data_IF_646868958845
#
_entry.id   IF_646868958845
#
_cell.length_a   1.000
_cell.length_b   1.000
_cell.length_c   1.000
_cell.angle_alpha   90.00
_cell.angle_beta   90.00
_cell.angle_gamma   90.00
#
_symmetry.space_group_name_H-M   'P 1'
#
loop_
_entity.id
_entity.type
_entity.pdbx_description
1 polymer ?
#
# COMPACT_ATOMS: atom_id res chain seq x y z
N UNK A 1 -11.57 89.59 3.92
CA UNK A 1 -10.88 88.62 4.04
C UNK A 1 -11.33 87.53 5.32
N UNK A 2 -12.55 86.71 5.04
CA UNK A 2 -12.99 85.83 5.75
C UNK A 2 -13.24 84.34 5.11
N UNK A 3 -12.37 83.85 4.64
CA UNK A 3 -12.76 82.45 3.73
C UNK A 3 -12.03 81.17 4.30
N UNK A 4 -10.35 81.36 5.51
CA UNK A 4 -10.18 80.38 6.11
C UNK A 4 -10.63 79.88 7.22
N UNK A 5 -11.72 80.09 7.59
CA UNK A 5 -11.90 79.41 9.23
C UNK A 5 -13.12 77.95 9.10
N UNK A 6 -13.81 78.21 7.78
CA UNK A 6 -14.70 76.79 7.42
C UNK A 6 -13.99 75.75 6.35
N UNK A 7 -13.32 76.40 5.81
CA UNK A 7 -11.96 75.17 5.51
C UNK A 7 -11.15 74.54 6.36
N UNK A 8 -10.87 75.51 7.50
CA UNK A 8 -10.29 73.73 8.82
C UNK A 8 -11.14 73.17 9.35
N UNK A 9 -12.47 73.93 9.77
CA UNK A 9 -13.33 73.02 9.93
C UNK A 9 -13.82 71.67 9.67
N UNK A 10 -14.21 71.79 7.98
CA UNK A 10 -14.35 70.79 7.41
C UNK A 10 -13.63 69.60 6.66
N UNK A 11 -11.89 70.18 7.44
CA UNK A 11 -10.98 69.23 7.33
C UNK A 11 -10.59 68.53 8.43
N UNK A 12 -10.68 69.15 9.87
CA UNK A 12 -10.47 68.65 11.14
C UNK A 12 -12.47 67.72 11.09
N UNK A 13 -13.16 67.52 10.40
CA UNK A 13 -14.09 66.68 10.73
C UNK A 13 -14.12 65.78 9.87
N UNK A 14 -13.23 65.40 8.77
CA UNK A 14 -12.88 64.74 7.52
C UNK A 14 -12.42 64.05 7.95
N UNK A 15 -11.16 64.56 9.12
CA UNK A 15 -9.60 63.43 9.93
C UNK A 15 -9.81 62.83 11.11
N UNK A 16 -11.56 63.55 12.11
CA UNK A 16 -11.83 62.64 13.03
C UNK A 16 -12.68 61.49 12.53
N UNK A 17 -13.05 61.78 11.36
CA UNK A 17 -14.40 60.49 11.02
C UNK A 17 -13.08 59.39 10.22
N UNK A 18 -12.35 60.10 9.88
CA UNK A 18 -11.22 58.61 9.45
C UNK A 18 -10.20 57.97 10.35
N UNK A 19 -10.71 58.17 11.60
CA UNK A 19 -9.87 58.06 12.70
C UNK A 19 -11.18 56.75 13.23
N UNK A 20 -11.83 56.71 13.40
CA UNK A 20 -13.23 56.16 13.29
C UNK A 20 -13.55 55.13 12.38
N UNK A 21 -12.52 54.60 11.41
CA UNK A 21 -12.76 53.61 10.86
C UNK A 21 -11.09 52.06 10.89
N UNK A 22 -10.59 52.91 11.76
CA UNK A 22 -9.26 52.44 12.24
C UNK A 22 -9.49 51.64 13.57
N UNK A 23 -10.21 51.41 14.42
CA UNK A 23 -10.56 50.22 15.34
C UNK A 23 -11.51 49.31 15.26
N UNK A 24 -12.12 48.69 13.84
CA UNK A 24 -12.63 47.93 13.63
C UNK A 24 -12.18 46.63 13.26
N UNK A 25 -10.80 46.57 13.29
CA UNK A 25 -9.80 44.93 13.31
C UNK A 25 -9.77 44.64 14.50
N UNK A 26 -11.15 43.83 14.76
CA UNK A 26 -10.78 42.71 15.87
C UNK A 26 -10.07 41.99 15.52
N UNK A 27 -8.94 41.51 16.52
CA UNK A 27 -8.84 40.26 16.28
C UNK A 27 -9.81 38.72 16.79
N UNK A 28 -10.06 38.42 16.03
CA UNK A 28 -10.92 37.16 16.93
C UNK A 28 -9.69 36.45 17.23
N UNK A 29 -9.68 36.56 18.52
CA UNK A 29 -8.58 35.95 19.49
C UNK A 29 -9.55 34.23 19.52
N UNK A 30 -9.00 33.26 18.44
CA UNK A 30 -9.30 32.36 18.75
C UNK A 30 -9.09 32.04 20.46
N UNK A 31 -10.09 32.01 21.26
CA UNK A 31 -10.61 31.42 22.49
C UNK A 31 -9.94 29.93 22.85
N UNK A 32 -8.67 29.90 22.78
CA UNK A 32 -7.81 28.27 23.51
C UNK A 32 -9.03 27.98 24.44
N UNK A 33 -10.24 26.84 23.97
CA UNK A 33 -10.59 26.44 25.20
C UNK A 33 -10.00 25.20 25.83
N UNK A 34 -9.24 25.51 26.51
CA UNK A 34 -8.83 24.68 27.34
C UNK A 34 -9.84 24.10 28.10
N UNK A 35 -10.22 22.58 27.52
CA UNK A 35 -11.03 22.05 28.78
C UNK A 35 -11.93 21.03 28.14
N UNK A 36 -11.98 20.21 28.17
CA UNK A 36 -12.51 18.92 28.11
C UNK A 36 -13.16 18.07 26.46
N UNK A 37 -12.35 17.87 26.34
CA UNK A 37 -12.40 17.16 24.84
C UNK A 37 -11.61 15.37 25.31
N UNK A 38 -11.91 15.02 26.11
CA UNK A 38 -11.36 13.96 26.43
C UNK A 38 -12.36 12.64 25.94
N UNK A 39 -13.41 12.75 25.47
CA UNK A 39 -14.70 11.71 24.71
C UNK A 39 -14.48 12.06 23.12
N UNK A 40 -15.09 13.14 22.66
CA UNK A 40 -15.16 13.30 21.71
C UNK A 40 -13.71 13.34 20.63
N UNK A 41 -12.82 13.51 21.42
CA UNK A 41 -11.26 13.48 19.91
C UNK A 41 -11.27 11.98 19.64
N UNK A 42 -11.30 11.11 20.49
CA UNK A 42 -10.99 9.71 19.99
C UNK A 42 -11.71 9.45 19.20
N UNK A 43 -13.12 9.42 19.29
CA UNK A 43 -14.21 9.01 18.63
C UNK A 43 -14.14 9.92 17.15
N UNK A 44 -13.92 10.84 17.18
CA UNK A 44 -13.81 11.98 16.19
C UNK A 44 -12.11 11.18 15.08
N UNK A 45 -11.24 10.94 15.84
CA UNK A 45 -10.22 10.25 15.41
C UNK A 45 -10.54 9.05 14.63
N UNK A 46 -11.00 8.25 15.17
CA UNK A 46 -11.38 6.43 15.28
C UNK A 46 -12.56 6.73 13.98
N UNK A 47 -13.56 7.45 13.30
CA UNK A 47 -14.34 7.97 12.77
C UNK A 47 -13.29 8.42 11.12
N UNK A 48 -12.74 9.51 11.47
CA UNK A 48 -11.49 9.74 10.20
C UNK A 48 -10.99 8.65 9.48
N UNK A 49 -10.31 8.17 10.68
CA UNK A 49 -9.62 6.99 9.85
C UNK A 49 -9.82 6.00 8.89
N UNK A 50 -11.15 5.45 10.25
CA UNK A 50 -11.74 4.41 9.34
C UNK A 50 -13.06 5.04 8.00
N UNK A 51 -13.06 6.21 7.74
CA UNK A 51 -13.78 6.93 6.59
C UNK A 51 -13.02 6.63 5.39
N UNK A 52 -11.29 6.55 5.82
CA UNK A 52 -10.19 6.12 4.68
C UNK A 52 -10.59 4.67 4.00
N UNK A 53 -11.38 4.14 4.53
CA UNK A 53 -11.45 2.72 3.88
C UNK A 53 -10.62 2.22 3.51
N UNK A 54 -9.77 1.99 2.63
CA UNK A 54 -8.42 1.14 2.48
C UNK A 54 -7.26 2.30 1.94
N UNK A 55 -6.41 2.11 2.97
CA UNK A 55 -4.89 2.79 2.45
C UNK A 55 -4.05 2.03 1.95
N UNK A 56 -3.61 2.29 1.03
CA UNK A 56 -2.56 1.10 -0.08
C UNK A 56 -1.43 1.86 0.55
N UNK A 57 -0.55 0.85 0.97
CA UNK A 57 0.70 1.47 1.65
C UNK A 57 1.83 1.27 0.80
N UNK A 58 1.85 0.27 0.05
CA UNK A 58 3.14 -0.36 -0.69
C UNK A 58 2.77 -0.63 -2.18
N UNK A 59 3.57 -0.56 -2.95
CA UNK A 59 3.39 -1.41 -4.33
C UNK A 59 4.78 -2.41 -4.64
N UNK A 60 4.66 -3.23 -5.37
CA UNK A 60 5.59 -4.01 -5.78
C UNK A 60 5.27 -4.73 -7.26
N UNK A 61 6.28 -4.24 -8.05
CA UNK A 61 5.88 -4.74 -9.37
C UNK A 61 7.19 -6.08 -9.47
N UNK A 62 6.86 -6.94 -9.98
CA UNK A 62 7.46 -8.48 -9.55
C UNK A 62 7.82 -8.74 -11.02
N UNK A 63 9.19 -9.33 -11.65
CA UNK A 63 9.28 -9.58 -12.96
C UNK A 63 10.04 -11.25 -12.40
N UNK A 64 9.46 -12.22 -13.47
CA UNK A 64 10.17 -13.76 -13.17
C UNK A 64 10.15 -14.08 -14.79
N UNK A 65 11.34 -14.76 -15.11
CA UNK A 65 10.98 -15.83 -16.90
C UNK A 65 10.87 -16.90 -15.91
N UNK A 66 10.11 -17.66 -16.37
CA UNK A 66 9.84 -19.01 -15.90
C UNK A 66 10.76 -19.75 -17.81
N UNK A 67 11.70 -20.66 -16.76
CA UNK A 67 12.43 -21.50 -17.56
C UNK A 67 11.42 -22.82 -17.52
N UNK A 68 11.09 -23.50 -18.64
CA UNK A 68 11.35 -24.75 -18.25
C UNK A 68 11.62 -25.58 -19.32
N UNK A 69 12.43 -26.85 -18.80
CA UNK A 69 12.99 -27.70 -20.04
C UNK A 69 12.72 -29.71 -19.64
N UNK A 70 12.32 -30.08 -20.70
CA UNK A 70 11.73 -31.04 -21.35
C UNK A 70 12.58 -31.91 -22.00
N UNK A 71 12.96 -33.24 -21.82
CA UNK A 71 13.87 -33.89 -22.64
C UNK A 71 13.20 -35.34 -22.71
N UNK A 72 12.97 -35.89 -23.68
CA UNK A 72 12.83 -37.42 -23.79
C UNK A 72 13.69 -38.47 -23.50
N UNK A 73 13.44 -39.45 -22.40
CA UNK A 73 14.09 -40.05 -21.94
C UNK A 73 13.88 -42.03 -21.81
N UNK A 74 14.03 -42.62 -22.64
CA UNK A 74 14.11 -43.94 -22.61
C UNK A 74 14.75 -44.82 -21.46
N UNK A 75 13.61 -45.72 -20.57
CA UNK A 75 14.00 -46.11 -20.04
C UNK A 75 13.96 -48.32 -19.78
N UNK A 76 14.72 -48.72 -19.56
CA UNK A 76 15.00 -49.90 -20.20
C UNK A 76 15.37 -50.89 -18.94
N UNK A 77 14.97 -52.36 -18.77
CA UNK A 77 15.39 -52.58 -18.23
C UNK A 77 16.52 -53.49 -19.21
N UNK A 78 18.12 -53.53 -18.71
CA UNK A 78 18.76 -54.20 -19.96
C UNK A 78 19.93 -55.17 -18.79
N UNK A 79 19.83 -56.79 -19.06
CA UNK A 79 20.34 -57.34 -17.80
C UNK A 79 20.56 -57.46 -16.35
N UNK A 80 19.18 -56.91 -15.62
CA UNK A 80 18.98 -56.73 -14.62
C UNK A 80 19.33 -55.47 -13.73
N UNK A 81 19.81 -54.53 -14.93
CA UNK A 81 19.65 -53.23 -14.76
C UNK A 81 18.99 -52.16 -15.30
N UNK A 82 18.69 -51.49 -14.47
CA UNK A 82 17.55 -49.93 -15.08
C UNK A 82 18.85 -49.18 -16.12
N UNK A 83 18.20 -49.09 -16.94
CA UNK A 83 18.85 -47.70 -17.96
C UNK A 83 18.22 -46.81 -18.19
N UNK A 84 18.46 -45.80 -18.40
CA UNK A 84 18.06 -44.38 -18.19
C UNK A 84 18.95 -43.56 -19.45
N UNK A 85 18.50 -43.88 -21.04
CA UNK A 85 18.58 -43.02 -22.13
C UNK A 85 18.17 -41.75 -22.10
N UNK A 86 18.75 -40.86 -22.29
CA UNK A 86 18.30 -39.32 -23.30
C UNK A 86 18.30 -39.41 -24.37
N UNK A 87 17.83 -39.14 -25.27
CA UNK A 87 17.04 -39.58 -26.84
C UNK A 87 18.29 -38.32 -27.46
N UNK A 88 18.84 -37.98 -28.05
CA UNK A 88 19.24 -37.27 -28.64
C UNK A 88 18.66 -36.43 -29.18
N UNK A 89 18.98 -34.91 -29.89
CA UNK A 89 17.76 -34.33 -30.06
C UNK A 89 16.52 -34.01 -30.04
N UNK A 90 15.96 -34.48 -29.34
CA UNK A 90 14.65 -34.62 -27.92
C UNK A 90 14.16 -33.48 -27.57
N UNK A 91 15.49 -32.65 -26.67
CA UNK A 91 15.55 -31.58 -25.85
C UNK A 91 14.62 -30.26 -26.10
N UNK A 92 13.30 -29.74 -25.65
CA UNK A 92 12.45 -28.52 -25.81
C UNK A 92 12.48 -27.60 -24.68
N UNK A 93 12.84 -27.05 -25.04
CA UNK A 93 12.92 -25.33 -24.13
C UNK A 93 11.90 -24.40 -24.13
N UNK A 94 11.50 -23.53 -23.22
CA UNK A 94 10.29 -22.85 -23.40
C UNK A 94 10.71 -22.07 -22.13
N UNK A 95 11.23 -20.33 -22.22
CA UNK A 95 11.02 -19.25 -21.78
C UNK A 95 10.09 -18.26 -21.48
N UNK A 96 8.99 -18.13 -20.49
CA UNK A 96 8.18 -17.15 -20.42
C UNK A 96 8.30 -16.01 -19.22
N UNK A 97 8.35 -15.37 -19.83
CA UNK A 97 8.32 -13.99 -18.99
C UNK A 97 6.95 -13.44 -18.24
N UNK A 98 6.87 -13.43 -16.92
CA UNK A 98 5.49 -13.39 -16.60
C UNK A 98 5.85 -11.92 -15.28
N UNK A 99 5.00 -11.14 -15.64
CA UNK A 99 5.05 -9.64 -14.56
C UNK A 99 3.83 -9.69 -13.35
N UNK A 100 3.95 -9.02 -12.89
CA UNK A 100 2.62 -8.87 -11.79
C UNK A 100 3.61 -7.73 -10.77
N UNK A 101 1.91 -7.38 -10.13
CA UNK A 101 1.71 -6.13 -9.46
C UNK A 101 1.45 -6.35 -8.05
N UNK A 102 2.24 -6.33 -6.93
CA UNK A 102 1.59 -6.34 -5.82
C UNK A 102 1.12 -5.18 -4.97
N UNK A 103 0.04 -5.00 -4.60
CA UNK A 103 -0.15 -4.09 -3.66
C UNK A 103 -0.45 -4.31 -2.13
N UNK A 104 0.03 -3.78 -1.25
CA UNK A 104 -0.31 -3.82 0.16
C UNK A 104 -1.56 -2.76 0.48
N UNK A 105 -2.15 -2.63 1.31
CA UNK A 105 -3.42 -2.09 2.01
C UNK A 105 -3.63 -2.57 3.31
N UNK A 106 -3.98 -1.72 3.96
CA UNK A 106 -4.59 -2.07 4.78
C UNK A 106 -6.18 -0.92 5.00
N UNK A 107 -7.23 -2.18 5.28
CA UNK A 107 -8.89 -2.17 5.64
C UNK A 107 -9.07 -1.40 6.53
N UNK A 108 -9.01 0.35 6.66
CA UNK A 108 -9.17 0.97 7.78
C UNK A 108 -10.77 1.10 7.99
N UNK A 109 -11.70 0.48 7.01
CA UNK A 109 -13.29 0.33 7.34
C UNK A 109 -13.41 -0.84 8.59
N UNK A 110 -12.75 -1.79 8.88
CA UNK A 110 -12.54 -2.54 9.78
C UNK A 110 -12.23 -2.21 11.39
N UNK A 111 -11.54 -0.79 11.41
CA UNK A 111 -10.73 -0.23 12.72
C UNK A 111 -12.32 -0.06 13.30
N UNK A 112 -12.10 -0.51 14.40
CA UNK A 112 -13.15 -0.18 15.72
C UNK A 112 -12.65 1.27 16.70
N UNK A 113 -13.97 1.63 17.14
CA UNK A 113 -13.43 2.58 17.98
C UNK A 113 -12.94 2.07 19.28
N UNK A 114 -12.60 1.24 19.55
CA UNK A 114 -11.71 0.24 20.75
C UNK A 114 -10.87 0.25 20.11
N UNK A 115 -10.50 0.41 19.00
CA UNK A 115 -8.82 -0.34 18.85
C UNK A 115 -7.73 1.25 18.44
N UNK A 116 -8.73 2.89 19.37
CA UNK A 116 -8.19 3.71 19.45
C UNK A 116 -8.04 3.91 20.95
N UNK A 117 -6.83 3.82 22.10
CA UNK A 117 -6.65 3.28 23.55
C UNK A 117 -6.27 4.60 23.91
N UNK A 118 -6.48 5.54 24.84
CA UNK A 118 -5.76 6.55 25.15
C UNK A 118 -5.37 5.97 26.44
N UNK A 119 -3.59 6.39 27.20
CA UNK A 119 -3.86 5.68 28.34
C UNK A 119 -2.72 7.05 28.99
N UNK A 120 -3.41 7.82 29.88
CA UNK A 120 -2.86 9.17 29.99
C UNK A 120 -2.53 9.73 29.29
N UNK A 121 -1.51 10.01 28.71
CA UNK A 121 -0.91 11.20 27.76
C UNK A 121 -0.54 10.44 26.23
N UNK A 122 -0.79 8.82 26.72
CA UNK A 122 -0.09 7.93 25.14
C UNK A 122 -1.58 7.59 24.50
N UNK A 123 -1.56 7.76 23.24
CA UNK A 123 -2.48 7.34 22.41
C UNK A 123 -1.84 5.99 21.44
N UNK A 124 -2.61 4.41 21.34
CA UNK A 124 -2.64 3.39 21.07
C UNK A 124 -3.50 3.17 20.13
N UNK A 125 -3.03 2.95 18.85
CA UNK A 125 -3.71 3.40 17.34
C UNK A 125 -3.19 1.56 17.46
N UNK A 126 -4.71 0.68 17.08
CA UNK A 126 -3.72 -0.90 16.46
C UNK A 126 -4.90 -0.83 14.97
N UNK A 127 -4.31 -1.05 14.23
CA UNK A 127 -4.50 -1.28 12.82
C UNK A 127 -5.01 -2.56 12.32
N UNK A 128 -6.14 -2.67 11.77
CA UNK A 128 -6.08 -3.76 11.20
C UNK A 128 -4.78 -4.25 10.65
N UNK A 129 -4.35 -5.81 10.41
CA UNK A 129 -3.63 -6.39 9.38
C UNK A 129 -3.54 -5.78 8.13
N UNK A 130 -2.51 -5.94 7.23
CA UNK A 130 -2.05 -5.95 6.04
C UNK A 130 -2.94 -6.78 5.00
N UNK A 131 -3.36 -6.51 3.70
CA UNK A 131 -3.55 -7.69 3.26
C UNK A 131 -2.63 -7.06 1.83
N UNK A 132 -2.74 -8.29 0.71
CA UNK A 132 -2.12 -7.37 -0.21
C UNK A 132 -2.92 -8.33 -1.15
N UNK A 133 -3.10 -7.68 -2.29
CA UNK A 133 -3.85 -7.76 -3.41
C UNK A 133 -2.79 -8.13 -4.94
N UNK A 134 -3.07 -9.03 -5.97
CA UNK A 134 -2.60 -9.01 -6.99
C UNK A 134 -3.38 -8.27 -7.98
N UNK A 135 -3.09 -7.16 -8.41
CA UNK A 135 -3.82 -6.04 -9.66
C UNK A 135 -3.42 -6.15 -10.87
N UNK A 136 -2.41 -6.85 -11.33
CA UNK A 136 -2.04 -7.48 -12.55
C UNK A 136 -1.46 -8.87 -12.50
N UNK A 137 -1.54 -9.76 -13.24
CA UNK A 137 -0.47 -10.67 -13.76
C UNK A 137 -0.92 -10.62 -15.47
N UNK A 138 0.70 -10.28 -15.82
CA UNK A 138 0.40 -10.47 -17.56
C UNK A 138 1.52 -11.23 -17.79
N UNK A 139 1.57 -11.65 -18.94
CA UNK A 139 2.15 -12.63 -19.59
C UNK A 139 3.09 -11.65 -21.02
N UNK A 140 3.82 -11.60 -20.83
CA UNK A 140 5.04 -11.38 -22.71
C UNK A 140 4.91 -11.98 -23.26
N UNK A 141 3.75 -12.16 -24.14
CA UNK A 141 3.47 -13.06 -25.54
C UNK A 141 5.14 -13.03 -26.65
N UNK A 142 4.91 -11.60 -26.72
CA UNK A 142 6.21 -11.25 -27.23
C UNK A 142 7.42 -11.84 -26.98
N UNK A 143 7.78 -11.73 -25.82
CA UNK A 143 9.17 -12.44 -25.35
C UNK A 143 9.04 -13.71 -25.01
N UNK A 144 8.31 -14.39 -25.05
CA UNK A 144 8.08 -16.21 -25.21
C UNK A 144 9.63 -16.54 -25.92
N UNK A 145 10.12 -17.09 -25.95
CA UNK A 145 11.44 -17.77 -26.26
C UNK A 145 11.02 -19.51 -26.36
N UNK A 146 11.03 -20.45 -27.48
CA UNK A 146 11.19 -21.57 -27.78
C UNK A 146 12.27 -22.36 -28.40
N UNK A 147 12.90 -23.38 -27.61
CA UNK A 147 13.71 -23.98 -28.37
C UNK A 147 12.98 -25.54 -28.81
N UNK A 148 12.83 -25.88 -29.97
CA UNK A 148 12.54 -27.57 -30.05
C UNK A 148 13.57 -28.30 -30.30
N UNK A 149 13.87 -29.27 -29.86
CA UNK A 149 14.59 -30.20 -30.65
C UNK A 149 13.86 -30.89 -32.35
N UNK A 150 15.14 -31.41 -33.00
CA UNK A 150 14.41 -32.15 -34.07
C UNK A 150 13.08 -33.38 -34.24
N UNK A 151 13.64 -33.76 -33.17
CA UNK A 151 12.64 -35.00 -32.95
C UNK A 151 11.09 -34.89 -32.22
N UNK A 152 10.84 -33.66 -32.14
CA UNK A 152 9.83 -32.91 -30.92
C UNK A 152 8.63 -31.95 -31.34
N UNK A 153 7.84 -32.12 -31.23
CA UNK A 153 6.92 -30.88 -31.33
C UNK A 153 6.90 -29.69 -30.82
N UNK A 154 6.29 -28.33 -31.09
CA UNK A 154 6.11 -27.23 -29.99
C UNK A 154 5.13 -27.86 -28.89
N UNK A 155 5.58 -27.30 -27.82
CA UNK A 155 4.61 -26.99 -26.98
C UNK A 155 3.13 -26.34 -26.90
N UNK A 156 2.43 -26.90 -26.46
CA UNK A 156 0.55 -26.86 -26.58
C UNK A 156 0.38 -26.05 -26.01
N UNK A 157 -1.03 -25.88 -26.38
CA UNK A 157 -1.26 -24.49 -25.20
C UNK A 157 -1.82 -25.04 -23.86
N UNK A 158 -2.01 -25.75 -23.91
CA UNK A 158 -2.22 -26.48 -22.44
C UNK A 158 -1.15 -26.58 -21.49
N UNK A 159 -0.06 -27.33 -22.24
CA UNK A 159 1.46 -27.26 -21.59
C UNK A 159 1.71 -25.64 -20.81
N UNK A 160 1.83 -24.35 -22.32
CA UNK A 160 2.27 -23.59 -22.02
C UNK A 160 1.56 -22.87 -20.71
N UNK A 161 0.17 -23.12 -20.77
CA UNK A 161 -0.95 -22.51 -19.76
C UNK A 161 -0.19 -23.27 -18.09
N UNK A 162 -0.47 -24.78 -18.32
CA UNK A 162 0.43 -24.90 -17.01
C UNK A 162 1.32 -24.79 -16.57
N UNK A 163 2.47 -24.31 -17.46
CA UNK A 163 3.90 -23.57 -17.19
C UNK A 163 3.82 -22.01 -16.21
N UNK A 164 2.63 -21.39 -17.02
CA UNK A 164 2.25 -19.97 -16.65
C UNK A 164 1.32 -20.20 -15.22
N UNK A 165 0.37 -21.20 -14.90
CA UNK A 165 0.15 -21.17 -13.61
C UNK A 165 1.42 -21.59 -12.80
N UNK A 166 2.38 -22.22 -12.84
CA UNK A 166 3.16 -22.30 -12.45
C UNK A 166 4.28 -21.42 -11.78
N UNK A 167 4.46 -20.62 -12.73
CA UNK A 167 4.88 -19.19 -12.23
C UNK A 167 4.41 -18.12 -11.89
N UNK A 168 3.26 -18.00 -12.04
CA UNK A 168 1.51 -17.26 -11.15
C UNK A 168 2.46 -17.27 -9.30
N UNK A 169 2.26 -19.20 -9.38
CA UNK A 169 2.53 -19.41 -8.02
C UNK A 169 4.21 -19.48 -7.19
N UNK A 170 5.16 -19.43 -8.40
CA UNK A 170 6.42 -18.99 -7.82
C UNK A 170 6.47 -17.41 -7.88
N UNK A 171 5.78 -16.67 -8.68
CA UNK A 171 5.72 -15.18 -8.21
C UNK A 171 5.06 -14.47 -6.64
N UNK A 172 4.23 -15.80 -6.53
CA UNK A 172 3.32 -15.74 -5.44
C UNK A 172 4.13 -15.69 -3.97
N UNK A 173 5.31 -17.37 -4.49
CA UNK A 173 6.35 -17.51 -3.44
C UNK A 173 7.17 -16.38 -3.27
N UNK A 174 7.93 -15.60 -4.18
CA UNK A 174 9.14 -14.70 -4.77
C UNK A 174 8.29 -13.15 -3.47
N UNK A 175 7.26 -13.15 -3.30
CA UNK A 175 6.85 -12.34 -2.47
C UNK A 175 6.98 -12.52 -0.88
N UNK A 176 7.06 -13.57 -0.87
CA UNK A 176 7.62 -13.47 0.81
C UNK A 176 8.79 -13.55 1.04
N UNK A 177 9.73 -13.25 0.15
CA UNK A 177 11.07 -12.87 0.30
C UNK A 177 11.41 -11.26 0.11
N UNK A 178 10.04 -10.44 0.18
CA UNK A 178 10.22 -9.17 0.14
C UNK A 178 9.66 -8.76 1.32
N UNK A 179 10.27 -7.56 1.37
CA UNK A 179 9.56 -6.63 2.92
C UNK A 179 8.07 -5.95 2.56
N UNK A 180 7.46 -6.39 1.80
CA UNK A 180 6.29 -5.96 1.28
C UNK A 180 5.33 -5.49 2.69
N UNK A 181 5.20 -6.55 3.53
CA UNK A 181 4.49 -6.28 4.65
C UNK A 181 5.18 -5.37 5.74
N UNK A 182 6.77 -5.35 6.18
CA UNK A 182 7.24 -4.30 6.75
C UNK A 182 6.91 -2.96 6.27
N UNK A 183 7.14 -2.77 5.13
CA UNK A 183 6.96 -1.32 4.15
C UNK A 183 5.62 -0.85 4.45
N UNK A 184 4.40 -2.21 4.46
CA UNK A 184 3.27 -1.39 4.65
C UNK A 184 2.75 -1.15 5.90
N UNK A 185 3.44 -1.87 7.14
CA UNK A 185 3.17 -1.15 8.55
C UNK A 185 3.92 0.07 8.35
N UNK A 186 5.20 0.47 7.83
CA UNK A 186 6.02 1.36 8.24
C UNK A 186 5.22 2.26 7.78
N UNK A 187 5.06 2.87 6.20
CA UNK A 187 4.02 3.26 5.47
C UNK A 187 2.77 3.61 6.27
N UNK A 188 1.95 2.64 6.70
CA UNK A 188 0.50 2.92 6.97
C UNK A 188 0.80 3.77 8.52
N UNK A 189 1.77 3.69 9.27
CA UNK A 189 2.39 4.52 10.27
C UNK A 189 2.33 6.11 9.90
N UNK A 190 3.15 6.47 9.25
CA UNK A 190 3.69 7.27 8.45
C UNK A 190 2.49 8.38 8.02
N UNK A 191 1.45 7.62 7.79
CA UNK A 191 0.31 7.93 7.39
C UNK A 191 -0.72 8.80 8.69
N UNK A 192 -0.88 7.57 9.76
CA UNK A 192 -1.85 7.21 10.28
C UNK A 192 -1.10 8.60 11.70
N UNK A 193 0.39 8.59 11.99
CA UNK A 193 0.72 9.48 13.35
C UNK A 193 0.41 11.13 12.64
N UNK A 194 0.80 11.42 11.60
CA UNK A 194 0.40 12.51 11.27
C UNK A 194 -1.26 13.41 11.66
N UNK A 195 -2.28 12.16 11.03
CA UNK A 195 -3.70 12.21 11.42
C UNK A 195 -4.02 12.94 12.75
N UNK A 196 -3.31 11.66 13.55
CA UNK A 196 -3.52 11.77 15.89
C UNK A 196 -2.80 12.70 15.60
N UNK A 197 -1.77 13.69 15.44
CA UNK A 197 -0.91 14.77 15.56
C UNK A 197 -2.02 16.13 15.14
N UNK A 198 -2.51 15.93 14.21
CA UNK A 198 -3.77 17.04 13.73
C UNK A 198 -5.05 17.17 15.00
N UNK A 199 -4.75 16.16 15.34
CA UNK A 199 -6.36 15.72 16.46
C UNK A 199 -5.54 16.44 17.68
N UNK A 200 -4.57 16.53 17.89
CA UNK A 200 -3.92 17.49 19.18
C UNK A 200 -3.29 16.59 20.00
N UNK A 201 -3.09 14.67 19.52
CA UNK A 201 -1.65 14.66 20.31
C UNK A 201 -0.62 14.67 19.78
N UNK A 202 0.53 14.24 20.54
CA UNK A 202 2.08 15.03 20.29
C UNK A 202 2.94 13.18 19.59
N UNK A 203 3.51 13.40 18.63
CA UNK A 203 4.00 12.70 17.92
C UNK A 203 4.84 11.73 18.67
N UNK A 204 5.49 11.94 19.51
CA UNK A 204 6.01 11.29 20.73
C UNK A 204 5.02 10.23 21.76
N UNK A 205 3.82 10.87 21.48
CA UNK A 205 3.14 9.53 22.04
C UNK A 205 1.74 9.20 21.59
N UNK A 206 2.15 8.95 20.33
CA UNK A 206 1.39 8.07 19.39
C UNK A 206 2.38 6.81 18.55
N UNK A 207 1.49 5.86 18.93
CA UNK A 207 2.18 4.70 18.98
C UNK A 207 0.93 3.92 17.94
N UNK A 208 1.47 3.34 16.89
CA UNK A 208 0.80 2.30 15.74
C UNK A 208 1.18 0.87 15.85
N UNK A 209 0.18 0.50 16.36
CA UNK A 209 0.45 -1.14 15.89
C UNK A 209 -0.86 -1.69 15.61
N UNK A 210 -0.25 -3.65 14.83
CA UNK A 210 -1.03 -4.00 14.44
C UNK A 210 -2.17 -5.31 14.77
N UNK A 211 -3.03 -5.63 14.95
CA UNK A 211 -3.72 -6.55 15.53
C UNK A 211 -2.75 -8.24 15.31
N UNK A 212 -1.99 -8.82 14.58
CA UNK A 212 -1.07 -9.73 14.61
C UNK A 212 -0.13 -9.18 14.51
N UNK A 213 1.23 -10.12 14.52
CA UNK A 213 1.87 -10.00 14.18
C UNK A 213 2.90 -10.87 12.91
N UNK A 214 2.51 -10.56 11.59
CA UNK A 214 2.04 -11.51 10.58
C UNK A 214 3.96 -11.28 10.41
N UNK A 215 4.54 -12.26 9.75
CA UNK A 215 5.47 -12.82 9.11
C UNK A 215 5.58 -13.05 7.57
N UNK A 216 6.74 -13.25 7.25
CA UNK A 216 6.64 -13.35 5.72
C UNK A 216 5.75 -15.12 5.25
N UNK A 217 6.23 -15.44 6.25
CA UNK A 217 5.63 -17.40 6.02
C UNK A 217 3.75 -16.99 5.70
N UNK A 218 3.37 -15.88 6.38
CA UNK A 218 2.05 -15.46 6.50
C UNK A 218 1.53 -14.73 5.16
N UNK A 219 2.22 -14.77 4.54
CA UNK A 219 1.71 -14.29 3.06
C UNK A 219 0.93 -14.85 2.16
N UNK A 220 1.21 -16.02 1.88
CA UNK A 220 0.40 -16.67 0.94
C UNK A 220 -0.76 -17.12 1.27
N UNK A 221 -1.36 -16.68 2.62
CA UNK A 221 -2.46 -16.83 3.48
C UNK A 221 -3.22 -15.23 3.58
N UNK A 222 -2.68 -14.15 3.26
CA UNK A 222 -2.78 -12.82 3.07
C UNK A 222 -3.34 -12.19 1.12
N UNK A 223 -2.60 -12.87 0.39
CA UNK A 223 -3.10 -12.54 -0.90
C UNK A 223 -4.31 -12.98 -1.14
N UNK A 224 -5.20 -12.04 -1.79
CA UNK A 224 -6.41 -11.98 -2.64
C UNK A 224 -5.99 -11.47 -3.83
N UNK A 225 -6.66 -12.26 -4.58
CA UNK A 225 -6.93 -12.23 -6.28
C UNK A 225 -8.01 -11.41 -6.17
N UNK A 226 -7.60 -10.29 -7.28
CA UNK A 226 -8.59 -9.41 -8.01
C UNK A 226 -9.07 -10.79 -8.92
N UNK A 227 -10.18 -11.35 -9.36
CA UNK A 227 -10.91 -12.23 -10.79
C UNK A 227 -11.67 -10.98 -11.31
#
# INVERSE_FOLDING_TARGET
MKMNNICKGWLMSILFLLSLVIVGCGKKQYAQTEGKADVDTLEVLATHISACSKLYTSQYDLRKIMVYTDTTTINGNFLNQHIKVNVPFSDRKIAIPITATAKAYIDLGKLKQSDVVKRGDKLEIILPDPEIVLTSTTIDHAGVKQKVGLLRHNFSDDEITKIQQKGRTELIKSLSQTNILADAKENAARVIVPLAVQCGYKEENVTVTFRKNLSPSDLPGLIRRLD
#
